data_IF_971391084430
#
_entry.id   IF_971391084430
#
_cell.length_a   1.000
_cell.length_b   1.000
_cell.length_c   1.000
_cell.angle_alpha   90.00
_cell.angle_beta   90.00
_cell.angle_gamma   90.00
#
_symmetry.space_group_name_H-M   'P 1'
#
loop_
_entity.id
_entity.type
_entity.pdbx_description
1 polymer ?
#
# COMPACT_ATOMS: atom_id res chain seq x y z
N UNK A 1 17.32 -13.36 -7.47
CA UNK A 1 16.89 -12.05 -7.54
C UNK A 1 15.28 -11.57 -7.03
N UNK A 2 15.57 -11.03 -6.20
CA UNK A 2 14.33 -10.81 -5.18
C UNK A 2 13.22 -9.91 -6.65
N UNK A 3 11.96 -10.84 -6.52
CA UNK A 3 10.87 -9.80 -7.65
C UNK A 3 10.34 -8.68 -6.64
N UNK A 4 10.28 -7.71 -7.61
CA UNK A 4 10.05 -6.24 -7.12
C UNK A 4 8.32 -6.54 -7.34
N UNK A 5 7.71 -5.99 -6.28
CA UNK A 5 6.34 -6.45 -5.81
C UNK A 5 5.96 -5.13 -5.66
N UNK A 6 4.64 -4.43 -6.29
CA UNK A 6 3.48 -3.75 -5.41
C UNK A 6 2.55 -3.69 -4.70
N UNK A 7 2.03 -3.28 -3.97
CA UNK A 7 1.16 -3.53 -3.12
C UNK A 7 0.01 -2.73 -3.85
N UNK A 8 -1.07 -3.19 -4.12
CA UNK A 8 -2.76 -2.96 -4.63
C UNK A 8 -3.69 -2.97 -3.50
N UNK A 9 -4.33 -2.51 -3.52
CA UNK A 9 -5.68 -2.53 -2.42
C UNK A 9 -6.75 -3.44 -3.33
N UNK A 10 -7.70 -3.88 -2.75
CA UNK A 10 -8.58 -4.82 -3.51
C UNK A 10 -9.56 -3.67 -3.83
N UNK A 11 -10.18 -3.15 -3.01
CA UNK A 11 -11.09 -1.99 -3.57
C UNK A 11 -10.84 -0.89 -4.70
N UNK A 12 -9.46 -0.73 -4.92
CA UNK A 12 -8.48 -0.04 -6.34
C UNK A 12 -9.69 -0.03 -7.47
N UNK A 13 -9.95 -1.03 -8.18
CA UNK A 13 -10.87 -1.13 -9.43
C UNK A 13 -12.12 -0.44 -9.22
N UNK A 14 -13.03 -0.17 -7.94
CA UNK A 14 -13.92 -0.11 -7.72
C UNK A 14 -13.96 1.50 -6.89
N UNK A 15 -12.99 2.00 -7.26
CA UNK A 15 -12.46 3.53 -6.65
C UNK A 15 -13.05 4.48 -7.61
N UNK A 16 -14.26 5.60 -7.15
CA UNK A 16 -14.98 6.36 -7.87
C UNK A 16 -13.31 7.19 -8.65
N UNK A 17 -12.32 7.22 -8.39
CA UNK A 17 -11.24 8.32 -9.39
C UNK A 17 -10.41 7.34 -10.36
N UNK A 18 -11.38 5.96 -10.12
CA UNK A 18 -11.05 4.95 -11.22
C UNK A 18 -12.12 5.30 -12.70
N UNK A 19 -13.19 5.88 -11.94
CA UNK A 19 -13.95 5.71 -13.13
C UNK A 19 -14.37 7.15 -13.45
N UNK A 20 -13.83 7.77 -12.77
CA UNK A 20 -13.66 9.38 -12.90
C UNK A 20 -12.50 9.67 -13.94
N UNK A 21 -11.05 8.66 -13.86
CA UNK A 21 -10.09 8.49 -14.87
C UNK A 21 -10.59 7.64 -15.96
N UNK A 22 -11.54 6.97 -16.09
CA UNK A 22 -11.85 6.45 -17.26
C UNK A 22 -13.14 7.33 -17.89
N UNK A 23 -13.39 8.25 -17.36
CA UNK A 23 -14.64 9.02 -17.75
C UNK A 23 -13.46 10.19 -19.04
N UNK A 24 -12.79 10.72 -17.88
CA UNK A 24 -11.89 11.55 -19.16
C UNK A 24 -11.06 11.49 -19.80
N UNK A 25 -10.61 9.81 -19.85
CA UNK A 25 -9.82 9.02 -20.89
C UNK A 25 -10.84 8.48 -21.99
N UNK A 26 -12.18 8.48 -21.85
CA UNK A 26 -13.09 7.50 -22.81
C UNK A 26 -12.12 6.07 -22.63
N UNK A 27 -11.59 5.62 -21.65
CA UNK A 27 -11.16 3.99 -21.58
C UNK A 27 -11.75 3.13 -20.53
N UNK A 28 -11.64 2.40 -21.05
CA UNK A 28 -12.44 1.38 -19.94
C UNK A 28 -11.78 1.18 -18.95
N UNK A 29 -12.57 1.15 -17.51
CA UNK A 29 -11.58 0.49 -15.90
C UNK A 29 -10.75 0.32 -15.37
N UNK A 30 -10.76 -0.87 -16.35
CA UNK A 30 -10.39 -2.15 -16.11
C UNK A 30 -8.81 -1.91 -17.07
N UNK A 31 -8.74 -0.82 -18.29
CA UNK A 31 -8.14 -0.11 -18.60
C UNK A 31 -6.95 0.76 -18.04
N UNK A 32 -7.15 1.42 -17.68
CA UNK A 32 -7.32 2.45 -16.56
C UNK A 32 -6.27 2.22 -15.63
N UNK A 33 -7.26 0.93 -14.57
CA UNK A 33 -6.18 0.55 -14.23
C UNK A 33 -4.68 -0.21 -14.22
N UNK A 34 -4.90 -0.73 -15.03
CA UNK A 34 -3.39 -1.34 -16.37
C UNK A 34 -2.66 0.13 -16.03
N UNK A 35 -2.93 0.88 -16.52
CA UNK A 35 -2.10 1.77 -16.92
C UNK A 35 -1.42 2.49 -16.09
N UNK A 36 -2.76 2.99 -14.58
CA UNK A 36 -2.00 3.11 -13.52
C UNK A 36 -0.71 2.30 -12.51
N UNK A 37 -1.08 1.13 -12.86
CA UNK A 37 0.03 -0.20 -12.23
C UNK A 37 1.44 0.17 -12.86
N UNK A 38 1.14 0.30 -14.39
CA UNK A 38 2.47 0.78 -14.74
C UNK A 38 2.95 2.08 -14.97
N UNK A 39 2.44 3.04 -14.55
CA UNK A 39 3.00 4.46 -13.95
C UNK A 39 3.38 4.46 -12.38
N UNK A 40 2.94 3.10 -11.71
CA UNK A 40 3.70 3.50 -9.95
C UNK A 40 4.67 2.38 -10.10
N UNK A 41 4.61 1.16 -11.17
CA UNK A 41 5.90 0.65 -11.47
C UNK A 41 6.99 1.07 -11.80
N UNK A 42 6.93 2.34 -12.67
CA UNK A 42 7.90 2.99 -13.29
C UNK A 42 8.27 4.05 -12.13
N UNK A 43 7.16 4.44 -11.29
CA UNK A 43 7.79 5.65 -10.67
C UNK A 43 9.04 4.62 -9.48
N UNK A 44 8.08 3.58 -8.85
CA UNK A 44 9.52 2.78 -7.84
C UNK A 44 10.40 2.40 -8.65
N UNK A 45 10.62 2.36 -9.76
CA UNK A 45 12.09 2.08 -10.17
C UNK A 45 12.93 3.41 -10.13
N UNK A 46 11.88 4.41 -10.75
CA UNK A 46 12.92 5.68 -10.53
C UNK A 46 12.89 5.87 -9.11
N UNK A 47 12.58 6.22 -8.19
CA UNK A 47 12.74 6.19 -6.81
C UNK A 47 14.08 4.85 -6.61
N UNK A 48 14.58 4.43 -6.80
CA UNK A 48 15.57 3.12 -6.88
C UNK A 48 16.73 3.88 -7.13
N UNK A 49 16.90 4.21 -8.67
CA UNK A 49 18.15 5.26 -8.68
C UNK A 49 18.60 6.54 -8.28
N UNK A 50 18.15 6.30 -6.93
CA UNK A 50 19.15 7.72 -5.59
C UNK A 50 18.35 8.78 -5.79
N UNK A 51 16.99 8.79 -6.43
CA UNK A 51 16.32 10.44 -6.10
C UNK A 51 15.52 10.11 -4.96
N UNK A 52 16.23 9.90 -3.76
CA UNK A 52 15.05 9.75 -2.47
C UNK A 52 14.84 10.70 -1.68
N UNK A 53 15.15 11.90 -2.58
CA UNK A 53 14.59 13.08 -1.64
C UNK A 53 14.09 14.37 -2.28
N UNK A 54 13.30 14.20 -3.65
CA UNK A 54 12.45 14.44 -4.14
C UNK A 54 10.72 13.93 -4.46
N UNK A 55 9.86 13.95 -3.52
CA UNK A 55 8.96 13.59 -4.10
C UNK A 55 8.42 14.41 -5.47
N UNK A 56 8.67 15.17 -5.77
CA UNK A 56 9.16 15.94 -6.71
C UNK A 56 9.84 15.17 -8.22
N UNK A 57 9.05 14.35 -8.96
CA UNK A 57 9.89 13.78 -9.84
C UNK A 57 9.63 14.68 -10.92
N UNK A 58 10.66 15.61 -11.57
CA UNK A 58 10.90 16.37 -12.36
C UNK A 58 10.48 15.87 -13.44
N UNK A 59 9.24 14.95 -14.01
CA UNK A 59 8.59 14.31 -15.64
C UNK A 59 7.56 15.26 -15.66
N UNK A 60 7.57 15.68 -16.72
CA UNK A 60 6.47 16.44 -17.34
C UNK A 60 5.57 15.80 -17.55
N UNK A 61 3.78 16.18 -17.93
CA UNK A 61 2.70 15.85 -18.08
C UNK A 61 3.18 14.55 -19.63
N UNK A 62 3.86 15.26 -20.14
CA UNK A 62 3.78 14.55 -21.49
C UNK A 62 4.36 13.03 -21.37
N UNK A 63 5.40 13.37 -20.55
CA UNK A 63 6.31 12.03 -20.17
C UNK A 63 5.42 10.64 -19.33
N UNK A 64 4.47 11.29 -18.68
CA UNK A 64 3.63 10.54 -17.96
C UNK A 64 2.66 9.95 -18.44
N UNK A 65 2.70 10.86 -20.07
CA UNK A 65 1.55 10.48 -21.07
C UNK A 65 2.21 9.29 -21.70
N UNK A 66 3.10 9.24 -22.38
CA UNK A 66 4.19 8.36 -22.92
C UNK A 66 4.51 7.19 -22.33
N UNK A 67 4.39 7.11 -20.60
CA UNK A 67 4.42 5.94 -19.85
C UNK A 67 3.66 4.96 -20.27
N UNK A 68 2.33 5.82 -19.78
CA UNK A 68 1.03 4.96 -19.58
C UNK A 68 0.29 4.95 -21.32
N UNK A 69 0.73 5.20 -22.27
CA UNK A 69 0.14 5.34 -23.51
C UNK A 69 -1.14 5.53 -23.38
N UNK A 70 -1.01 6.68 -22.93
CA UNK A 70 -2.60 7.10 -22.80
C UNK A 70 -2.24 9.08 -22.63
N UNK A 71 -2.55 9.61 -23.98
CA UNK A 71 -2.73 11.53 -23.71
C UNK A 71 -3.71 11.95 -23.01
N UNK A 72 -3.47 13.10 -22.12
CA UNK A 72 -4.13 13.77 -21.04
C UNK A 72 -4.23 12.79 -19.89
N UNK A 73 -3.68 11.71 -19.79
CA UNK A 73 -3.05 10.99 -18.34
C UNK A 73 -3.09 11.71 -17.11
N UNK A 74 -1.92 12.53 -17.71
CA UNK A 74 -1.40 13.27 -16.58
C UNK A 74 -2.06 13.96 -15.75
N UNK A 75 -2.95 15.14 -16.71
CA UNK A 75 -3.73 15.73 -16.39
C UNK A 75 -5.13 15.30 -15.86
N UNK A 76 -5.49 14.34 -16.17
CA UNK A 76 -6.84 13.20 -15.79
C UNK A 76 -6.18 12.88 -14.08
N UNK A 77 -4.81 12.37 -13.86
CA UNK A 77 -4.77 12.00 -12.96
C UNK A 77 -4.30 13.53 -11.98
N UNK A 78 -4.29 14.59 -12.02
CA UNK A 78 -4.11 15.94 -11.24
C UNK A 78 -5.63 16.03 -10.90
N UNK A 79 -6.86 15.62 -11.79
CA UNK A 79 -8.19 16.26 -11.58
C UNK A 79 -8.33 15.30 -10.38
N UNK A 80 -8.16 13.45 -10.52
CA UNK A 80 -8.40 13.18 -9.13
C UNK A 80 -7.43 13.55 -7.92
N UNK A 81 -6.68 14.12 -7.97
CA UNK A 81 -5.75 14.42 -6.99
C UNK A 81 -4.72 13.22 -6.39
N UNK A 82 -4.72 12.22 -7.39
CA UNK A 82 -3.00 11.79 -7.48
C UNK A 82 -2.05 11.96 -8.39
N UNK A 83 -2.22 13.15 -8.37
CA UNK A 83 -0.47 13.93 -9.15
C UNK A 83 -0.92 15.55 -8.80
N UNK A 84 0.12 15.93 -8.15
CA UNK A 84 -0.34 17.18 -7.72
C UNK A 84 1.01 18.05 -8.43
N UNK A 85 0.43 19.07 -9.04
CA UNK A 85 1.38 20.04 -10.05
C UNK A 85 1.33 21.10 -9.31
N UNK A 86 3.12 21.38 -8.31
CA UNK A 86 3.66 22.74 -7.92
C UNK A 86 4.71 22.89 -8.50
N UNK A 87 4.54 24.39 -8.86
CA UNK A 87 5.54 25.28 -9.90
C UNK A 87 6.54 24.57 -10.79
N UNK A 88 5.27 23.86 -11.72
CA UNK A 88 5.83 23.09 -12.77
C UNK A 88 6.47 21.82 -12.33
N UNK A 89 6.56 21.21 -11.22
CA UNK A 89 7.52 20.02 -10.68
C UNK A 89 5.80 19.32 -10.43
N UNK A 90 6.08 18.14 -10.93
CA UNK A 90 4.75 16.98 -10.97
C UNK A 90 5.14 16.65 -9.15
N UNK A 91 4.13 15.76 -8.23
CA UNK A 91 4.42 14.91 -6.92
C UNK A 91 3.30 13.90 -7.27
N UNK A 92 3.55 12.72 -6.65
CA UNK A 92 2.52 12.17 -6.33
C UNK A 92 2.43 12.16 -4.64
N UNK A 93 1.42 12.52 -4.49
CA UNK A 93 0.89 12.59 -2.79
C UNK A 93 0.98 11.56 -2.40
N UNK A 94 1.78 11.48 -0.93
CA UNK A 94 1.40 9.73 -0.10
C UNK A 94 2.66 8.56 -0.88
N UNK A 95 3.24 8.86 -1.76
CA UNK A 95 3.91 8.19 -2.71
C UNK A 95 4.34 6.81 -1.40
N UNK A 96 4.77 7.54 -0.72
CA UNK A 96 5.73 7.44 0.44
C UNK A 96 5.16 5.84 1.37
N UNK A 97 4.07 6.09 1.53
CA UNK A 97 2.42 4.95 2.12
C UNK A 97 2.61 4.32 1.42
N UNK A 98 2.35 4.32 0.24
CA UNK A 98 1.74 3.02 -0.68
C UNK A 98 3.24 2.29 -1.42
N UNK A 99 4.11 3.11 -2.15
CA UNK A 99 5.06 2.08 -3.04
C UNK A 99 6.69 2.76 -1.83
N UNK A 100 6.85 3.09 -0.93
CA UNK A 100 8.03 3.54 -0.19
C UNK A 100 8.65 2.37 0.23
N UNK A 101 9.80 1.99 0.05
CA UNK A 101 10.48 0.91 0.92
C UNK A 101 10.04 0.69 2.14
N UNK A 102 9.98 1.77 2.80
CA UNK A 102 9.04 1.58 4.89
C UNK A 102 8.04 0.79 4.16
N UNK A 103 7.21 1.44 3.26
CA UNK A 103 6.22 0.66 3.19
C UNK A 103 5.83 -1.12 3.11
N UNK A 104 6.80 -1.36 1.95
CA UNK A 104 6.98 -2.75 1.96
C UNK A 104 7.61 -3.47 2.97
N UNK A 105 8.58 -2.59 3.71
CA UNK A 105 8.84 -3.11 4.76
C UNK A 105 8.12 -3.55 5.89
N UNK A 106 6.83 -2.77 6.01
CA UNK A 106 5.61 -2.35 6.69
C UNK A 106 4.88 -3.63 6.60
N UNK A 107 4.80 -3.66 5.10
CA UNK A 107 3.65 -4.49 4.65
C UNK A 107 4.05 -5.99 4.90
N UNK A 108 5.27 -6.64 4.78
CA UNK A 108 6.12 -7.38 5.16
C UNK A 108 6.34 -7.93 6.63
N UNK A 109 6.58 -7.06 7.94
CA UNK A 109 6.21 -6.70 9.02
C UNK A 109 4.99 -7.29 9.67
N UNK A 110 3.66 -6.27 9.16
CA UNK A 110 2.40 -7.03 9.59
C UNK A 110 2.00 -8.12 8.85
N UNK A 111 2.12 -8.78 7.84
CA UNK A 111 2.23 -10.36 7.32
C UNK A 111 2.61 -11.35 8.04
N UNK A 112 3.99 -10.75 9.00
CA UNK A 112 4.82 -11.48 9.84
C UNK A 112 4.18 -11.46 11.51
N UNK A 113 3.13 -10.35 11.83
CA UNK A 113 2.79 -10.33 12.98
C UNK A 113 1.55 -10.92 12.80
N UNK A 114 0.93 -10.62 11.81
CA UNK A 114 -0.70 -11.01 11.52
C UNK A 114 -0.16 -13.15 12.00
N UNK A 115 0.66 -13.93 10.97
CA UNK A 115 1.04 -15.08 11.17
C UNK A 115 1.41 -15.38 13.07
N UNK A 116 2.43 -14.51 12.94
CA UNK A 116 2.30 -14.83 14.60
C UNK A 116 1.35 -15.26 15.76
N UNK A 117 0.37 -14.08 15.49
CA UNK A 117 -0.72 -13.68 16.16
C UNK A 117 -2.07 -14.88 15.46
N UNK A 118 -2.20 -15.22 14.90
CA UNK A 118 -2.65 -16.42 14.58
C UNK A 118 -2.09 -17.92 14.80
N UNK A 119 -1.31 -17.82 14.71
CA UNK A 119 -0.58 -19.43 15.61
C UNK A 119 -0.73 -19.40 17.19
N UNK A 120 -0.11 -18.31 17.43
CA UNK A 120 -0.43 -17.99 19.25
C UNK A 120 -2.14 -18.08 19.47
N UNK A 121 -3.03 -17.67 18.98
CA UNK A 121 -4.51 -17.90 18.99
C UNK A 121 -4.43 -19.45 18.92
N UNK A 122 -3.85 -20.40 17.89
CA UNK A 122 -4.08 -21.77 18.23
C UNK A 122 -3.70 -22.52 18.99
N UNK A 123 -2.10 -21.77 19.97
CA UNK A 123 -1.53 -22.43 20.57
C UNK A 123 -2.33 -22.02 22.02
N UNK A 124 -3.26 -21.23 22.49
CA UNK A 124 -3.87 -20.92 23.24
C UNK A 124 -4.85 -22.46 23.92
N UNK A 125 -4.09 -23.50 23.96
CA UNK A 125 -4.42 -24.73 24.76
C UNK A 125 -4.98 -23.92 26.28
N UNK A 126 -5.82 -24.39 27.16
CA UNK A 126 -5.82 -23.99 28.27
C UNK A 126 -4.92 -24.64 29.04
N UNK A 127 -4.10 -23.36 29.34
CA UNK A 127 -2.84 -23.84 29.83
C UNK A 127 -2.91 -24.83 31.62
N UNK A 128 -2.61 -25.77 31.99
CA UNK A 128 -2.59 -26.74 32.57
C UNK A 128 -1.82 -26.19 33.77
N UNK A 129 -2.60 -25.19 34.56
CA UNK A 129 -2.15 -25.34 35.86
C UNK A 129 -3.06 -25.62 37.20
N UNK A 130 -2.87 -27.22 36.74
CA UNK A 130 -3.40 -28.01 38.37
C UNK A 130 -1.93 -27.40 39.16
N UNK A 131 -2.07 -26.47 39.67
CA UNK A 131 -1.64 -26.17 40.80
C UNK A 131 -2.13 -26.46 41.99
N UNK A 132 -1.39 -27.97 42.64
CA UNK A 132 -1.59 -28.18 43.76
C UNK A 132 -3.05 -27.35 44.92
N UNK A 133 -3.80 -27.18 44.99
CA UNK A 133 -4.01 -26.65 46.08
C UNK A 133 -4.47 -27.71 47.14
N UNK A 134 -3.58 -28.09 48.07
CA UNK A 134 -3.24 -28.47 49.57
C UNK A 134 -4.28 -27.92 49.95
N UNK A 135 -5.66 -28.15 50.29
CA UNK A 135 -6.64 -28.00 51.61
C UNK A 135 -5.82 -27.57 52.69
N UNK A 136 -6.02 -26.12 53.03
CA UNK A 136 -5.84 -25.70 55.08
C UNK A 136 -6.80 -26.50 55.42
N UNK A 137 -6.56 -27.09 56.70
CA UNK A 137 -7.30 -26.89 57.80
C UNK A 137 -8.42 -26.21 58.07
N UNK A 138 -10.02 -26.65 58.11
CA UNK A 138 -10.52 -25.83 59.30
C UNK A 138 -10.06 -25.52 60.65
N UNK A 139 -10.05 -24.48 60.89
CA UNK A 139 -10.51 -24.20 62.73
C UNK A 139 -11.54 -24.31 63.46
N UNK A 140 -11.91 -25.41 63.72
CA UNK A 140 -12.71 -25.33 64.73
C UNK A 140 -13.09 -24.56 65.84
N UNK A 141 -14.29 -23.53 65.87
CA UNK A 141 -14.30 -22.56 67.02
C UNK A 141 -14.98 -23.42 67.85
N UNK A 142 -14.64 -23.64 69.16
CA UNK A 142 -15.57 -23.55 70.40
C UNK A 142 -14.86 -22.14 71.76
#
# INVERSE_FOLDING_TARGET
MASNWIKVEVITPDKPEIYHLAECLSLDPDAVLGKLIRLWVWADQQTIDGNANCNAVSVTKNAIDRITFATGFADALISVGWLTECDGKLSIPNFERHNGESSKKRALTNKRVTKVRETSRKCNAASVTESDQKALPEEEEE
#
